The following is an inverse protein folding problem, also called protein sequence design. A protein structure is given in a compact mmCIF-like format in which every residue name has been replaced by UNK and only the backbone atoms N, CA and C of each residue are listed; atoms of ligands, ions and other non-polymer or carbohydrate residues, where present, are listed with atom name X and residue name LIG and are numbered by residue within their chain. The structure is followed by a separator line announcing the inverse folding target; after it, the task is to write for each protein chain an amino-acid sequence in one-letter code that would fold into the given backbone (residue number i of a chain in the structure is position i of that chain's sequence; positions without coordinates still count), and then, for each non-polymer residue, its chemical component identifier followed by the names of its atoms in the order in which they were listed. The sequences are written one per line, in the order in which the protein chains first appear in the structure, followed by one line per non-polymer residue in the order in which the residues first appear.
data_IF_735292350657
#
_entry.id   IF_735292350657
#
_cell.length_a   1.000
_cell.length_b   1.000
_cell.length_c   1.000
_cell.angle_alpha   90.00
_cell.angle_beta   90.00
_cell.angle_gamma   90.00
#
_symmetry.space_group_name_H-M   'P 1'
#
loop_
_entity.id
_entity.type
_entity.pdbx_description
1 polymer ?
#
# COMPACT_ATOMS: atom_id res chain seq x y z
N UNK A 1 -9.19 -33.40 11.09
CA UNK A 1 -10.23 -32.32 10.79
C UNK A 1 -9.45 -30.67 11.54
N UNK A 2 -9.18 -30.75 10.67
CA UNK A 2 -8.13 -29.07 10.30
C UNK A 2 -9.50 -28.44 10.68
N UNK A 3 -9.81 -27.52 11.15
CA UNK A 3 -10.24 -26.08 11.95
C UNK A 3 -10.11 -25.39 11.02
N UNK A 4 -10.84 -25.15 10.06
CA UNK A 4 -10.72 -23.68 9.10
C UNK A 4 -10.76 -22.38 9.73
N UNK A 5 -8.69 -22.24 9.31
CA UNK A 5 -8.34 -20.38 10.27
C UNK A 5 -9.31 -19.97 9.91
N UNK A 6 -9.99 -18.96 11.09
CA UNK A 6 -11.46 -18.17 10.56
C UNK A 6 -10.48 -17.17 9.25
N UNK A 7 -11.10 -16.77 8.39
CA UNK A 7 -10.12 -16.13 7.30
C UNK A 7 -10.55 -14.79 7.72
N UNK A 8 -9.91 -14.22 8.43
CA UNK A 8 -9.80 -12.68 8.76
C UNK A 8 -9.94 -12.07 7.73
N UNK A 9 -11.15 -10.89 8.22
CA UNK A 9 -12.01 -9.64 6.71
C UNK A 9 -10.78 -9.27 6.83
N UNK A 10 -11.01 -9.19 5.62
CA UNK A 10 -9.58 -7.75 5.00
C UNK A 10 -9.90 -6.65 5.33
N UNK A 11 -9.07 -5.66 6.38
CA UNK A 11 -9.60 -4.07 7.01
C UNK A 11 -9.91 -3.36 6.13
N UNK A 12 -10.32 -2.62 6.54
CA UNK A 12 -11.54 -1.38 5.06
C UNK A 12 -10.26 -0.45 4.28
N UNK A 13 -8.99 -0.85 4.85
CA UNK A 13 -7.97 -0.14 3.83
C UNK A 13 -6.40 -1.15 4.34
N UNK A 14 -5.93 -1.09 3.02
CA UNK A 14 -4.70 -1.32 3.05
C UNK A 14 -3.46 -0.12 2.58
N UNK A 15 -2.61 0.02 3.24
CA UNK A 15 -1.34 0.36 3.20
C UNK A 15 0.12 0.26 2.68
N UNK A 16 0.41 0.98 1.37
CA UNK A 16 1.61 0.78 1.06
C UNK A 16 2.96 2.23 1.09
N UNK A 17 3.74 1.77 1.80
CA UNK A 17 4.73 2.68 2.51
C UNK A 17 5.93 2.82 1.04
N UNK A 18 6.53 3.78 0.62
CA UNK A 18 7.08 4.03 -0.44
C UNK A 18 8.27 5.61 -0.24
N UNK A 19 9.18 5.03 -0.71
CA UNK A 19 10.53 6.45 -1.01
C UNK A 19 9.86 7.61 -1.70
N UNK A 20 10.00 8.59 -1.90
CA UNK A 20 9.25 9.59 -2.84
C UNK A 20 9.64 9.24 -4.15
N UNK A 21 10.73 8.84 -4.48
CA UNK A 21 11.29 8.55 -5.53
C UNK A 21 10.46 7.88 -6.60
N UNK A 22 10.00 6.73 -5.93
CA UNK A 22 8.86 5.55 -6.50
C UNK A 22 7.43 6.60 -6.90
N UNK A 23 7.39 7.70 -5.49
CA UNK A 23 5.87 7.53 -6.00
C UNK A 23 4.61 8.44 -6.90
N UNK A 24 5.92 9.13 -8.06
CA UNK A 24 5.77 9.43 -8.93
C UNK A 24 5.36 8.38 -9.92
N UNK A 25 5.67 7.08 -10.11
CA UNK A 25 5.49 6.13 -11.33
C UNK A 25 3.86 5.37 -10.57
N UNK A 26 4.32 5.43 -9.23
CA UNK A 26 3.17 4.79 -8.70
C UNK A 26 1.79 5.69 -8.89
N UNK A 27 1.94 7.18 -9.02
CA UNK A 27 0.68 7.84 -9.47
C UNK A 27 0.43 7.56 -10.55
N UNK A 28 0.90 7.77 -11.54
CA UNK A 28 0.47 7.34 -12.98
C UNK A 28 0.42 5.77 -13.24
N UNK A 29 0.81 4.43 -12.86
CA UNK A 29 0.70 3.76 -13.36
C UNK A 29 0.35 2.65 -12.59
N UNK A 30 -0.10 3.11 -11.16
CA UNK A 30 -0.81 2.15 -9.73
C UNK A 30 0.32 1.45 -9.23
N UNK A 31 -0.20 0.59 -8.21
CA UNK A 31 1.13 -0.37 -7.42
C UNK A 31 1.00 -1.62 -8.61
N UNK A 32 1.55 -2.36 -8.51
CA UNK A 32 2.01 -3.05 -9.45
C UNK A 32 2.92 -4.14 -8.44
N UNK A 33 2.41 -5.81 -8.57
CA UNK A 33 2.81 -6.69 -8.60
C UNK A 33 4.37 -7.10 -8.63
N UNK A 34 5.50 -6.88 -7.75
CA UNK A 34 6.56 -7.40 -8.19
C UNK A 34 7.36 -8.92 -7.60
N UNK A 35 8.20 -9.28 -8.17
CA UNK A 35 8.96 -10.35 -7.34
C UNK A 35 10.23 -9.60 -6.08
N UNK A 36 9.50 -10.68 -5.21
CA UNK A 36 10.00 -10.23 -4.20
C UNK A 36 10.91 -11.67 -3.49
N UNK A 37 12.15 -11.97 -3.39
CA UNK A 37 13.14 -12.80 -3.09
C UNK A 37 12.74 -14.00 -2.64
N UNK A 38 12.51 -15.30 -3.37
CA UNK A 38 12.55 -16.70 -3.21
C UNK A 38 10.35 -17.12 -3.10
N UNK A 39 9.44 -15.56 -4.11
CA UNK A 39 8.28 -16.26 -3.80
C UNK A 39 8.29 -16.49 -5.64
N UNK A 40 7.37 -17.74 -5.59
CA UNK A 40 7.15 -18.19 -7.23
C UNK A 40 6.71 -16.85 -8.21
N UNK A 41 5.42 -16.38 -7.41
CA UNK A 41 4.40 -15.43 -8.38
C UNK A 41 4.86 -13.88 -7.78
N UNK A 42 4.85 -12.82 -9.10
CA UNK A 42 4.91 -11.52 -7.81
C UNK A 42 3.76 -11.52 -7.52
N UNK A 43 4.04 -10.70 -6.25
CA UNK A 43 2.91 -9.93 -5.38
C UNK A 43 3.10 -8.49 -4.92
N UNK A 44 2.05 -8.32 -4.71
CA UNK A 44 2.08 -6.87 -3.95
C UNK A 44 2.23 -7.16 -2.08
N UNK A 45 3.06 -6.55 -1.71
CA UNK A 45 2.98 -6.73 -0.63
C UNK A 45 2.33 -5.16 0.03
N UNK A 46 1.02 -5.15 0.78
CA UNK A 46 0.60 -3.85 1.87
C UNK A 46 0.51 -4.40 3.24
N UNK A 47 0.12 -3.44 4.00
CA UNK A 47 -0.29 -4.10 5.43
C UNK A 47 -1.36 -3.36 5.78
N UNK A 48 -2.11 -3.88 6.57
CA UNK A 48 -3.69 -4.18 7.01
C UNK A 48 -3.40 -2.80 7.63
N UNK A 49 -2.61 -1.71 8.58
CA UNK A 49 -2.67 -1.13 9.61
C UNK A 49 -1.51 -0.09 9.05
N UNK A 50 -1.71 1.42 9.15
CA UNK A 50 -0.74 2.80 8.85
C UNK A 50 0.40 2.50 9.66
N UNK A 51 0.50 1.85 10.98
CA UNK A 51 1.50 1.74 11.64
C UNK A 51 2.28 0.08 11.17
N UNK A 52 1.53 -0.18 10.59
CA UNK A 52 2.25 -1.60 9.76
C UNK A 52 3.20 -1.51 8.32
N UNK A 53 2.76 -0.43 7.91
CA UNK A 53 3.03 0.19 6.29
C UNK A 53 4.36 1.32 6.83
N UNK A 54 4.62 1.52 7.97
CA UNK A 54 5.59 2.90 8.36
C UNK A 54 6.93 2.09 9.54
N UNK A 55 6.04 1.42 10.24
CA UNK A 55 7.38 0.27 10.78
C UNK A 55 8.52 -0.49 10.13
N UNK A 56 8.33 -0.70 9.12
CA UNK A 56 9.62 -1.29 8.49
C UNK A 56 10.90 0.10 8.04
N UNK A 57 11.31 0.16 9.17
CA UNK A 57 12.38 1.45 9.96
C UNK A 57 13.72 1.33 8.81
N UNK A 58 13.91 0.98 7.59
CA UNK A 58 15.01 1.44 6.81
C UNK A 58 15.31 1.91 5.58
N UNK A 59 13.83 2.39 5.19
CA UNK A 59 13.65 2.65 4.24
C UNK A 59 12.79 4.38 4.49
N UNK A 60 13.50 5.28 3.89
CA UNK A 60 12.52 6.74 4.52
C UNK A 60 10.88 6.67 3.95
N UNK A 61 10.14 6.34 4.34
CA UNK A 61 8.86 6.15 4.13
C UNK A 61 8.15 7.60 3.77
N UNK A 62 8.76 8.22 2.84
CA UNK A 62 8.24 9.33 2.63
C UNK A 62 6.96 9.60 2.41
N UNK A 63 6.26 8.75 1.51
CA UNK A 63 4.71 8.57 0.94
C UNK A 63 3.82 7.55 1.16
N UNK A 64 2.90 7.49 1.63
CA UNK A 64 2.15 6.66 2.11
C UNK A 64 0.98 6.62 1.47
N UNK A 65 0.90 5.63 0.24
CA UNK A 65 -0.59 4.99 -0.55
C UNK A 65 -1.39 4.37 0.36
N UNK A 66 -2.97 4.71 0.07
CA UNK A 66 -3.87 3.50 0.51
C UNK A 66 -4.48 3.18 -0.26
N UNK A 67 -5.93 2.02 -0.22
CA UNK A 67 -6.61 2.05 -1.27
C UNK A 67 -7.62 1.46 0.11
N UNK A 68 -9.14 1.46 -0.43
CA UNK A 68 -10.42 1.16 -0.06
C UNK A 68 -10.67 -0.51 -0.81
N UNK A 69 -10.61 -1.20 0.55
CA UNK A 69 -10.27 -2.86 0.20
C UNK A 69 -11.66 -3.39 -0.31
N UNK A 70 -12.72 -2.05 -0.26
CA UNK A 70 -13.85 -2.92 -1.27
C UNK A 70 -13.88 -2.58 -2.67
N UNK A 71 -12.32 -1.74 -2.98
CA UNK A 71 -12.16 -1.77 -4.76
C UNK A 71 -11.24 -2.58 -5.18
N UNK A 72 -10.91 -3.67 -3.72
CA UNK A 72 -10.18 -4.98 -4.63
C UNK A 72 -10.92 -6.08 -4.68
N UNK A 73 -10.62 -6.75 -5.71
CA UNK A 73 -10.44 -8.16 -5.67
C UNK A 73 -10.30 -9.44 -4.72
N UNK A 74 -11.41 -9.43 -2.99
CA UNK A 74 -11.19 -10.05 -2.16
C UNK A 74 -10.58 -11.73 -2.47
N UNK A 75 -10.66 -12.56 -3.60
CA UNK A 75 -10.36 -13.57 -3.90
C UNK A 75 -8.66 -13.40 -4.23
N UNK A 76 -8.26 -12.59 -4.98
CA UNK A 76 -6.58 -11.88 -5.42
C UNK A 76 -6.17 -12.00 -4.08
N UNK A 77 -6.22 -11.60 -2.81
CA UNK A 77 -5.39 -11.17 -2.21
C UNK A 77 -5.90 -12.28 -0.98
N UNK A 78 -4.96 -12.19 0.49
CA UNK A 78 -4.31 -13.23 1.31
C UNK A 78 -3.60 -12.40 2.09
N UNK A 79 -4.00 -12.86 3.76
CA UNK A 79 -3.50 -12.22 4.79
C UNK A 79 -2.37 -13.55 4.62
N UNK A 80 -1.18 -13.20 4.90
CA UNK A 80 0.34 -13.51 4.93
C UNK A 80 1.55 -12.68 6.40
N UNK A 81 2.13 -13.60 6.30
CA UNK A 81 3.18 -12.79 7.27
C UNK A 81 2.60 -13.30 9.29
N UNK A 82 3.50 -13.84 10.30
CA UNK A 82 2.99 -13.90 11.62
C UNK A 82 2.44 -12.73 11.86
N UNK A 83 1.50 -11.76 12.43
CA UNK A 83 1.16 -11.20 13.14
C UNK A 83 1.00 -9.58 12.72
N UNK A 84 2.17 -9.39 11.22
CA UNK A 84 2.08 -7.85 10.60
C UNK A 84 1.05 -7.29 10.45
N UNK A 85 -0.21 -8.24 9.76
CA UNK A 85 -1.25 -7.47 9.10
C UNK A 85 -0.89 -7.10 7.85
N UNK A 86 0.10 -8.31 7.45
CA UNK A 86 0.48 -8.24 5.84
C UNK A 86 -0.60 -8.82 4.87
N UNK A 87 -0.94 -8.44 4.03
CA UNK A 87 -2.02 -8.64 2.69
C UNK A 87 -1.07 -8.67 1.35
N UNK A 88 -0.84 -9.95 0.61
CA UNK A 88 -0.77 -9.76 -0.31
C UNK A 88 -1.82 -10.30 -1.80
N UNK A 89 -1.23 -9.28 -2.65
CA UNK A 89 -2.39 -9.21 -3.46
C UNK A 89 -1.71 -9.81 -5.23
N UNK A 90 -2.62 -9.88 -6.30
CA UNK A 90 -1.63 -10.49 -7.44
C UNK A 90 -2.03 -9.70 -8.19
N UNK A 91 -3.21 -8.43 -7.98
CA UNK A 91 -3.47 -7.59 -9.12
C UNK A 91 -2.75 -6.19 -9.08
N UNK A 92 -2.90 -5.72 -10.18
CA UNK A 92 -2.49 -4.18 -10.27
C UNK A 92 -3.44 -3.63 -9.30
N UNK A 93 -3.35 -2.60 -8.99
CA UNK A 93 -3.89 -1.31 -7.88
C UNK A 93 -4.03 -0.42 -8.86
N UNK A 94 -5.04 0.17 -9.34
CA UNK A 94 -5.22 1.12 -10.68
C UNK A 94 -4.98 2.63 -9.72
N UNK A 95 -4.44 3.81 -10.75
CA UNK A 95 -4.54 5.28 -9.87
C UNK A 95 -5.85 6.01 -9.32
N UNK A 96 -7.02 5.50 -9.70
CA UNK A 96 -7.89 6.13 -9.80
C UNK A 96 -8.63 5.66 -8.17
N UNK A 97 -8.09 4.31 -7.55
CA UNK A 97 -8.16 3.88 -6.66
C UNK A 97 -7.23 4.27 -5.44
N UNK A 98 -6.30 5.46 -5.46
CA UNK A 98 -5.22 5.08 -4.72
C UNK A 98 -5.37 6.66 -3.68
N UNK A 99 -5.26 6.87 -2.88
CA UNK A 99 -5.28 7.46 -2.34
C UNK A 99 -3.51 7.90 -1.62
N UNK A 100 -2.98 8.95 -1.21
CA UNK A 100 -1.87 9.05 -1.02
C UNK A 100 -1.95 10.13 0.07
N UNK A 101 -1.12 10.18 1.40
CA UNK A 101 -0.09 11.42 2.22
C UNK A 101 1.04 11.83 2.36
N UNK A 102 2.04 12.38 2.41
CA UNK A 102 3.25 12.36 3.36
C UNK A 102 3.04 11.44 4.62
N UNK A 103 4.46 10.70 5.27
CA UNK A 103 4.52 9.86 6.23
C UNK A 103 4.37 11.29 7.67
N UNK A 104 5.47 11.72 7.59
CA UNK A 104 5.85 12.81 8.16
C UNK A 104 6.22 14.29 8.27
N UNK A 105 4.91 14.54 7.33
CA UNK A 105 4.50 16.19 7.14
C UNK A 105 3.71 16.62 8.03
N UNK A 106 3.15 18.30 8.12
CA UNK A 106 2.44 19.07 8.39
C UNK A 106 0.93 18.41 8.32
N UNK A 107 0.13 19.14 9.06
CA UNK A 107 -0.98 18.71 9.52
C UNK A 107 -1.94 18.82 8.13
N UNK A 108 -1.72 19.43 6.85
CA UNK A 108 -2.28 19.77 5.21
C UNK A 108 -1.67 18.66 4.95
N UNK A 109 -0.43 18.02 4.77
CA UNK A 109 0.66 16.99 4.16
C UNK A 109 -0.32 15.30 4.19
N UNK A 110 -0.30 15.50 5.75
CA UNK A 110 -1.09 14.28 6.63
C UNK A 110 -2.39 13.79 6.57
N UNK A 111 -2.91 14.50 5.82
CA UNK A 111 -3.93 14.66 4.66
C UNK A 111 -4.16 13.59 3.43
N UNK A 112 -5.08 12.54 3.67
CA UNK A 112 -5.54 11.79 2.34
C UNK A 112 -5.90 12.84 1.24
N UNK A 113 -5.19 12.30 0.47
CA UNK A 113 -5.56 13.04 -1.14
C UNK A 113 -5.37 11.82 -2.20
N UNK A 114 -6.59 11.88 -3.02
CA UNK A 114 -6.70 11.31 -4.10
C UNK A 114 -5.11 11.48 -4.78
N UNK A 115 -4.37 10.04 -6.01
CA UNK A 115 -3.54 10.39 -5.84
C UNK A 115 -2.81 10.89 -7.58
N UNK A 116 -4.42 11.23 -8.08
CA UNK A 116 -4.57 12.53 -9.40
C UNK A 116 -4.15 13.56 -9.01
N UNK A 117 -4.17 14.03 -7.73
CA UNK A 117 -3.34 15.60 -7.03
C UNK A 117 -2.04 15.45 -6.78
N UNK A 118 -1.19 14.55 -6.89
CA UNK A 118 -0.03 13.91 -6.71
C UNK A 118 0.62 15.21 -7.58
N UNK A 119 1.40 16.04 -6.96
CA UNK A 119 2.40 17.40 -7.72
C UNK A 119 3.23 16.60 -8.47
N UNK A 120 3.03 17.01 -9.99
CA UNK A 120 3.24 16.35 -11.20
C UNK A 120 5.08 17.97 -11.56
N UNK A 121 5.99 17.25 -11.06
CA UNK A 121 7.52 18.04 -11.14
C UNK A 121 8.05 19.38 -9.83
N UNK A 122 7.50 19.60 -8.82
CA UNK A 122 8.56 19.92 -7.78
C UNK A 122 8.68 19.35 -6.87
N UNK A 123 10.23 19.18 -6.51
CA UNK A 123 10.53 18.83 -5.51
C UNK A 123 10.84 19.44 -4.44
N UNK A 124 10.02 19.56 -3.46
CA UNK A 124 9.51 20.42 -2.25
C UNK A 124 8.59 21.39 -2.26
N UNK A 125 7.12 20.78 -2.92
CA UNK A 125 6.02 21.83 -2.92
C UNK A 125 5.14 20.69 -2.44
N UNK A 126 5.43 19.47 -1.70
CA UNK A 126 4.63 18.58 -1.17
C UNK A 126 4.11 19.16 0.37
#
# INVERSE_FOLDING_TARGET
MEQGAEKMPMPPYLYHATPEGNAQSITQNGLEPRSVGGEERPYLSMSGTLQGATTLGRQASDIIFRVQSVNLNANLWSQRGAGNNEWRGTEVIAPQFLEYRRNLGNSTQTQWRAVNLYPQGIRGAL
#
